data_IF_312461665180
#
_entry.id   IF_312461665180
#
_cell.length_a   1.000
_cell.length_b   1.000
_cell.length_c   1.000
_cell.angle_alpha   90.00
_cell.angle_beta   90.00
_cell.angle_gamma   90.00
#
_symmetry.space_group_name_H-M   'P 1'
#
loop_
_entity.id
_entity.type
_entity.pdbx_description
1 polymer ?
#
# COMPACT_ATOMS: atom_id res chain seq x y z
N UNK A 1 43.13 -42.13 -7.73
CA UNK A 1 41.64 -42.23 -8.33
C UNK A 1 41.47 -43.46 -7.20
N UNK A 2 40.83 -42.83 -5.95
CA UNK A 2 40.14 -43.70 -4.85
C UNK A 2 38.67 -43.70 -5.57
N UNK A 3 37.62 -44.58 -5.42
CA UNK A 3 37.59 -45.16 -4.67
C UNK A 3 36.27 -45.64 -4.01
N UNK A 4 35.28 -46.94 -4.88
CA UNK A 4 34.66 -47.37 -4.93
C UNK A 4 34.30 -48.10 -3.22
N UNK A 5 33.07 -47.88 -2.61
CA UNK A 5 31.95 -49.01 -1.65
C UNK A 5 31.24 -48.37 -1.02
N UNK A 6 30.43 -49.02 -0.88
CA UNK A 6 28.86 -49.02 -0.45
C UNK A 6 28.84 -49.05 1.05
N UNK A 7 28.21 -48.26 1.71
CA UNK A 7 27.32 -48.72 3.17
C UNK A 7 26.28 -47.74 3.43
N UNK A 8 25.17 -48.62 3.09
CA UNK A 8 24.11 -48.29 3.96
C UNK A 8 23.96 -48.99 4.95
N UNK A 9 23.31 -48.61 5.90
CA UNK A 9 22.94 -48.89 6.97
C UNK A 9 22.77 -48.10 8.32
N UNK A 10 21.80 -47.51 8.49
CA UNK A 10 20.93 -47.68 9.95
C UNK A 10 19.61 -47.20 10.02
N UNK A 11 19.18 -48.14 10.45
CA UNK A 11 17.79 -47.53 10.85
C UNK A 11 17.89 -47.37 12.74
N UNK A 12 16.93 -46.37 13.32
CA UNK A 12 17.60 -46.01 14.64
C UNK A 12 16.14 -45.33 15.05
N UNK A 13 15.00 -46.04 15.21
CA UNK A 13 13.58 -45.13 15.75
C UNK A 13 13.69 -43.96 16.99
N UNK A 14 12.68 -43.49 16.47
CA UNK A 14 11.87 -41.71 17.40
C UNK A 14 10.41 -42.50 17.82
N UNK A 15 10.35 -42.62 18.97
CA UNK A 15 9.30 -42.96 19.90
C UNK A 15 8.14 -41.51 20.21
N UNK A 16 7.10 -41.71 20.06
CA UNK A 16 6.16 -40.91 20.32
C UNK A 16 5.72 -40.82 22.04
N UNK A 17 5.94 -39.68 22.42
CA UNK A 17 5.79 -39.84 23.69
C UNK A 17 5.27 -38.14 23.76
N UNK A 18 3.09 -38.28 24.48
CA UNK A 18 3.12 -37.19 24.91
C UNK A 18 3.26 -35.94 26.18
N UNK A 19 1.90 -34.90 25.66
CA UNK A 19 1.54 -33.78 26.64
C UNK A 19 2.29 -34.22 28.05
N UNK A 20 2.29 -32.55 28.70
CA UNK A 20 1.54 -31.81 29.42
C UNK A 20 1.89 -30.48 29.32
N UNK A 21 0.79 -29.28 29.57
CA UNK A 21 0.54 -27.98 29.21
C UNK A 21 0.94 -27.14 30.29
N UNK A 22 1.20 -26.14 30.25
CA UNK A 22 1.13 -24.87 30.95
C UNK A 22 2.54 -23.60 30.82
N UNK A 23 1.98 -22.50 31.18
CA UNK A 23 1.10 -21.34 31.39
C UNK A 23 1.91 -19.95 30.90
N UNK A 24 1.02 -19.30 30.26
CA UNK A 24 0.88 -17.74 30.07
C UNK A 24 2.41 -16.85 29.79
N UNK A 25 2.05 -15.54 29.45
CA UNK A 25 1.42 -15.11 28.92
C UNK A 25 1.78 -14.01 27.54
N UNK A 26 0.91 -12.88 27.02
CA UNK A 26 0.76 -11.47 26.46
C UNK A 26 1.94 -11.52 25.67
N UNK A 27 2.10 -11.41 24.16
CA UNK A 27 2.08 -10.24 23.39
C UNK A 27 0.87 -10.70 22.38
N UNK A 28 -0.05 -10.84 22.49
CA UNK A 28 -0.80 -10.25 21.23
C UNK A 28 -0.69 -9.39 20.03
N UNK A 29 0.21 -10.31 19.12
CA UNK A 29 0.67 -9.14 18.21
C UNK A 29 -0.56 -8.67 17.22
N UNK A 30 -1.27 -7.46 17.91
CA UNK A 30 -2.10 -6.83 17.05
C UNK A 30 -2.21 -7.28 15.32
N UNK A 31 -3.30 -7.63 15.01
CA UNK A 31 -3.33 -8.28 13.20
C UNK A 31 -2.80 -6.70 12.73
N UNK A 32 -1.94 -6.97 11.57
CA UNK A 32 -1.58 -6.17 11.05
C UNK A 32 -2.76 -5.99 9.95
N UNK A 33 -3.11 -4.47 10.16
CA UNK A 33 -4.78 -4.19 9.02
C UNK A 33 -4.08 -4.39 8.00
N UNK A 34 -4.50 -5.33 7.13
CA UNK A 34 -4.23 -5.55 5.87
C UNK A 34 -4.58 -4.05 5.89
N UNK A 35 -3.77 -3.28 4.78
CA UNK A 35 -4.23 -2.11 4.01
C UNK A 35 -4.75 -2.78 2.60
N UNK A 36 -5.95 -2.72 2.46
CA UNK A 36 -6.79 -3.57 1.37
C UNK A 36 -5.51 -3.14 0.03
N UNK A 37 -5.16 -4.15 -0.75
CA UNK A 37 -4.59 -4.11 -1.55
C UNK A 37 -5.77 -4.00 -2.85
N UNK A 38 -6.45 -3.38 -2.85
CA UNK A 38 -7.01 -3.37 -3.84
C UNK A 38 -7.58 -2.24 -4.57
N UNK A 39 -8.47 -2.11 -5.81
CA UNK A 39 -9.00 -0.96 -6.63
C UNK A 39 -9.63 0.01 -5.25
N UNK A 40 -9.48 1.42 -5.38
CA UNK A 40 -10.30 2.06 -4.63
C UNK A 40 -11.80 1.72 -4.20
N UNK A 41 -12.08 1.15 -3.27
CA UNK A 41 -13.49 0.39 -2.86
C UNK A 41 -14.43 1.65 -2.37
N UNK A 42 -14.87 1.79 -3.99
CA UNK A 42 -15.86 2.69 -3.86
C UNK A 42 -17.60 2.14 -3.76
N UNK A 43 -18.43 2.21 -2.98
CA UNK A 43 -19.53 1.63 -3.26
C UNK A 43 -20.62 3.02 -3.81
N UNK A 44 -21.20 2.65 -5.19
CA UNK A 44 -20.94 2.26 -6.31
C UNK A 44 -19.61 1.94 -6.21
N UNK A 45 -18.54 1.04 -7.38
CA UNK A 45 -17.58 1.03 -7.85
C UNK A 45 -17.55 2.47 -8.39
N UNK A 46 -15.93 2.98 -8.75
CA UNK A 46 -15.40 3.95 -9.63
C UNK A 46 -15.17 3.45 -10.74
N UNK A 47 -14.93 3.58 -11.90
CA UNK A 47 -14.62 3.15 -13.29
C UNK A 47 -13.33 4.17 -13.47
N UNK A 48 -12.25 3.43 -14.72
CA UNK A 48 -11.25 4.38 -15.38
C UNK A 48 -10.86 5.46 -14.64
N UNK A 49 -10.17 4.77 -13.38
CA UNK A 49 -9.30 5.31 -12.92
C UNK A 49 -8.06 6.18 -13.40
N UNK A 50 -7.15 7.50 -13.84
CA UNK A 50 -6.75 8.16 -14.14
C UNK A 50 -6.19 9.31 -13.61
N UNK A 51 -4.71 9.44 -13.52
CA UNK A 51 -4.32 10.41 -13.50
C UNK A 51 -4.39 11.85 -14.56
N UNK A 52 -4.76 13.03 -14.12
CA UNK A 52 -4.60 14.00 -15.33
C UNK A 52 -3.89 14.86 -14.58
N UNK A 53 -1.99 15.15 -14.98
CA UNK A 53 -1.52 15.90 -14.38
C UNK A 53 -1.50 15.21 -12.81
N UNK A 54 -1.82 16.60 -11.82
CA UNK A 54 -1.95 16.00 -10.31
C UNK A 54 -3.52 15.65 -9.98
N UNK A 55 -4.46 15.89 -10.96
CA UNK A 55 -5.69 15.26 -10.68
C UNK A 55 -5.80 13.67 -10.92
N UNK A 56 -6.32 13.27 -9.73
CA UNK A 56 -7.52 12.06 -9.53
C UNK A 56 -8.40 12.04 -10.27
N UNK A 57 -8.29 11.53 -11.31
CA UNK A 57 -9.70 11.59 -12.27
C UNK A 57 -10.50 10.01 -12.71
N UNK A 58 -11.98 9.91 -12.04
CA UNK A 58 -13.01 8.83 -12.37
C UNK A 58 -14.09 9.18 -12.84
N UNK A 59 -14.54 7.80 -13.28
CA UNK A 59 -16.18 7.97 -13.90
C UNK A 59 -16.89 7.56 -12.81
N UNK A 60 -17.89 8.23 -11.85
CA UNK A 60 -18.59 8.00 -10.55
C UNK A 60 -20.03 8.10 -11.42
N UNK A 61 -21.19 6.87 -11.09
CA UNK A 61 -22.78 6.88 -11.17
C UNK A 61 -22.59 7.58 -12.81
N UNK A 62 -21.80 7.76 -13.60
CA UNK A 62 -21.85 7.81 -15.10
C UNK A 62 -21.71 9.13 -15.16
N UNK A 63 -20.60 9.68 -14.81
CA UNK A 63 -20.19 11.31 -14.56
C UNK A 63 -18.69 11.03 -13.99
N UNK A 64 -17.77 12.27 -15.05
CA UNK A 64 -16.77 12.44 -14.76
C UNK A 64 -16.42 13.51 -13.49
N UNK A 65 -15.45 12.81 -12.44
CA UNK A 65 -15.19 13.14 -11.01
C UNK A 65 -13.46 13.25 -11.01
N UNK A 66 -12.88 14.75 -10.31
CA UNK A 66 -11.68 15.14 -10.37
C UNK A 66 -11.30 15.42 -9.01
N UNK A 67 -10.32 14.85 -8.21
CA UNK A 67 -9.62 15.44 -7.26
C UNK A 67 -8.26 16.14 -7.59
N UNK A 68 -8.26 17.18 -7.17
CA UNK A 68 -7.07 17.37 -7.24
C UNK A 68 -6.02 16.92 -5.79
N UNK A 69 -5.15 16.06 -5.60
CA UNK A 69 -4.18 15.92 -5.06
C UNK A 69 -3.28 16.68 -4.18
N UNK A 70 -3.04 17.41 -5.34
CA UNK A 70 -1.94 18.51 -4.11
C UNK A 70 -2.70 19.50 -3.07
N UNK A 71 -3.95 19.06 -3.00
CA UNK A 71 -4.56 19.71 -1.76
C UNK A 71 -4.82 18.73 -0.63
N UNK A 72 -3.85 17.35 -0.68
CA UNK A 72 -4.04 16.77 0.70
C UNK A 72 -3.29 15.55 0.50
N UNK A 73 -2.18 15.59 -0.54
CA UNK A 73 -1.00 15.66 -0.25
C UNK A 73 0.35 16.39 -0.61
N UNK A 74 1.68 16.11 0.57
CA UNK A 74 2.98 16.68 0.15
C UNK A 74 4.04 15.98 0.20
N UNK A 75 5.22 16.17 -0.26
CA UNK A 75 6.42 15.42 -0.41
C UNK A 75 6.77 15.86 1.06
N UNK A 76 7.57 14.76 1.97
CA UNK A 76 8.18 15.06 3.01
C UNK A 76 9.06 13.93 3.22
N UNK A 77 10.79 14.56 2.90
CA UNK A 77 11.80 13.85 3.05
C UNK A 77 11.91 12.77 2.33
N UNK A 78 11.06 12.74 0.99
CA UNK A 78 11.16 12.21 -0.13
C UNK A 78 10.01 10.76 -0.30
N UNK A 79 9.33 11.08 0.63
CA UNK A 79 8.16 10.49 0.78
C UNK A 79 6.64 11.21 0.76
N UNK A 80 5.66 10.48 0.45
CA UNK A 80 4.27 11.04 0.56
C UNK A 80 3.51 11.53 1.37
N UNK A 81 2.65 12.50 2.40
CA UNK A 81 2.29 12.57 3.07
C UNK A 81 0.95 13.26 3.47
N UNK A 82 -0.34 12.40 4.06
CA UNK A 82 -1.44 12.82 4.06
C UNK A 82 -1.84 13.88 4.95
N UNK A 83 -2.90 15.23 4.86
CA UNK A 83 -3.35 15.51 5.34
C UNK A 83 -2.69 17.09 5.75
N UNK A 84 -1.25 17.52 4.83
CA UNK A 84 -0.41 18.25 5.11
C UNK A 84 -1.36 19.29 4.10
N UNK A 85 -0.54 20.54 4.59
CA UNK A 85 -1.06 21.95 3.35
C UNK A 85 -0.84 21.59 1.72
N UNK A 86 -0.82 20.68 1.42
CA UNK A 86 -0.16 20.04 0.02
C UNK A 86 0.98 20.55 -0.83
N UNK A 87 0.99 20.85 -1.74
CA UNK A 87 2.50 21.15 -2.54
C UNK A 87 3.35 19.92 -2.74
N UNK A 88 3.39 18.68 -3.07
CA UNK A 88 4.39 17.39 -3.46
C UNK A 88 4.36 18.01 -5.01
N UNK A 89 3.39 18.73 -6.11
CA UNK A 89 3.95 18.67 -7.09
C UNK A 89 4.73 19.57 -7.51
N UNK A 90 5.13 20.02 -6.51
CA UNK A 90 6.80 20.84 -6.94
C UNK A 90 7.96 20.46 -6.77
N UNK A 91 7.55 19.24 -6.19
CA UNK A 91 8.72 18.57 -5.38
C UNK A 91 8.60 16.66 -5.94
N UNK A 92 7.79 16.52 -7.01
CA UNK A 92 7.36 15.47 -7.67
C UNK A 92 7.59 15.35 -9.73
N UNK A 93 7.85 14.06 -9.96
CA UNK A 93 8.35 13.88 -11.02
C UNK A 93 7.65 12.87 -11.39
N UNK A 94 7.44 11.89 -12.68
CA UNK A 94 7.57 10.87 -13.15
C UNK A 94 6.01 10.50 -12.55
N UNK A 95 5.07 10.89 -12.25
CA UNK A 95 3.29 10.76 -11.77
C UNK A 95 2.91 9.66 -12.42
N UNK A 96 2.67 8.13 -11.29
CA UNK A 96 1.63 7.57 -12.60
C UNK A 96 0.79 6.81 -11.28
N UNK A 97 -0.24 6.39 -12.10
CA UNK A 97 -1.25 5.44 -11.24
C UNK A 97 -1.21 3.95 -11.27
N UNK A 98 -1.04 3.20 -10.77
CA UNK A 98 -1.03 1.55 -10.76
C UNK A 98 -1.85 1.15 -9.82
N UNK A 99 -2.76 0.32 -10.73
CA UNK A 99 -3.52 -0.53 -10.38
C UNK A 99 -5.02 0.65 -10.13
N UNK A 100 -5.14 1.26 -10.45
CA UNK A 100 -6.75 2.21 -10.25
C UNK A 100 -6.27 3.05 -9.36
N UNK A 101 -5.56 2.83 -7.90
CA UNK A 101 -5.57 3.35 -6.41
C UNK A 101 -4.52 3.83 -5.96
N UNK A 102 -2.83 3.06 -6.62
CA UNK A 102 -1.61 3.50 -6.02
C UNK A 102 -0.86 4.61 -6.86
N UNK A 103 -0.81 5.91 -6.07
CA UNK A 103 0.24 7.18 -6.89
C UNK A 103 1.42 6.55 -6.91
N UNK A 104 2.00 6.77 -7.97
CA UNK A 104 4.22 6.25 -7.74
C UNK A 104 4.87 7.64 -7.95
N UNK A 105 5.29 8.39 -7.79
CA UNK A 105 6.30 9.02 -8.20
C UNK A 105 7.79 9.03 -7.95
N UNK A 106 8.57 10.04 -8.03
CA UNK A 106 10.30 10.37 -7.80
C UNK A 106 9.88 11.46 -7.03
N UNK A 107 10.24 11.56 -5.77
CA UNK A 107 10.04 12.63 -4.59
C UNK A 107 11.74 13.52 -4.40
N UNK A 108 11.60 14.56 -4.69
CA UNK A 108 12.98 15.45 -4.17
C UNK A 108 13.09 15.45 -2.27
N UNK A 109 14.44 15.00 -2.83
CA UNK A 109 15.35 14.85 -1.18
C UNK A 109 16.64 15.42 -0.93
N UNK A 110 16.35 15.96 -0.64
CA UNK A 110 18.22 16.33 0.02
C UNK A 110 19.65 16.67 -1.59
N UNK A 111 18.65 17.18 -2.09
CA UNK A 111 19.21 17.15 -4.22
C UNK A 111 18.67 16.25 -4.60
N UNK A 112 18.20 14.69 -4.05
CA UNK A 112 18.08 13.36 -5.03
C UNK A 112 16.64 13.02 -5.07
N UNK A 113 16.39 12.63 -6.33
CA UNK A 113 15.04 11.86 -6.50
C UNK A 113 15.22 10.95 -6.08
N UNK A 114 13.71 10.12 -4.83
CA UNK A 114 13.60 8.92 -4.31
C UNK A 114 12.05 8.34 -4.66
N UNK A 115 12.19 7.35 -5.05
CA UNK A 115 10.94 6.70 -5.45
C UNK A 115 9.74 6.81 -3.77
N UNK A 116 8.92 6.79 -4.28
CA UNK A 116 8.07 7.19 -3.72
C UNK A 116 6.36 6.19 -4.30
N UNK A 117 5.76 5.64 -3.43
CA UNK A 117 4.39 5.37 -3.29
C UNK A 117 3.37 6.15 -2.50
N UNK A 118 2.07 5.84 -2.76
CA UNK A 118 1.07 5.67 -1.72
C UNK A 118 -0.62 5.35 -2.11
N UNK A 119 -1.22 4.52 -1.62
CA UNK A 119 -2.25 3.93 -2.09
C UNK A 119 -3.27 5.27 -1.49
N UNK A 120 -4.42 5.77 -2.72
CA UNK A 120 -4.93 6.93 -2.25
C UNK A 120 -6.29 6.14 -1.72
N UNK A 121 -6.50 4.83 -1.71
CA UNK A 121 -7.80 4.05 -1.04
C UNK A 121 -8.04 4.75 0.58
N UNK A 122 -6.84 4.58 1.25
CA UNK A 122 -6.81 5.28 2.56
C UNK A 122 -7.53 6.06 2.72
N UNK A 123 -7.60 6.91 2.04
CA UNK A 123 -7.87 8.75 2.54
C UNK A 123 -8.70 9.15 1.22
N UNK A 124 -8.65 8.93 -0.21
CA UNK A 124 -9.66 9.61 -1.06
C UNK A 124 -10.68 8.65 -1.05
N UNK A 125 -12.05 9.36 -0.95
CA UNK A 125 -13.38 8.70 -1.02
C UNK A 125 -14.07 9.46 -2.24
N UNK A 126 -15.59 8.50 -2.02
CA UNK A 126 -16.36 9.52 -2.77
C UNK A 126 -17.33 9.79 -1.78
N UNK A 127 -17.99 11.08 -1.55
CA UNK A 127 -18.81 11.76 -0.80
C UNK A 127 -20.07 12.87 -1.67
N UNK A 128 -21.17 12.30 -1.44
CA UNK A 128 -22.16 13.33 -2.41
C UNK A 128 -22.04 13.54 -4.01
N UNK A 129 -21.43 12.37 -4.14
CA UNK A 129 -21.23 11.99 -5.74
C UNK A 129 -20.05 13.21 -6.16
N UNK A 130 -18.87 13.56 -4.98
CA UNK A 130 -17.30 13.94 -5.28
C UNK A 130 -16.38 12.99 -4.77
N UNK A 131 -15.39 13.11 -5.29
CA UNK A 131 -13.77 12.94 -4.42
C UNK A 131 -14.05 13.53 -4.17
N UNK A 132 -13.61 13.25 -2.72
CA UNK A 132 -12.77 13.80 -1.40
C UNK A 132 -12.13 13.18 -0.97
N UNK A 133 -10.82 14.09 -0.10
CA UNK A 133 -9.97 13.41 0.82
C UNK A 133 -11.16 13.37 2.76
N UNK A 134 -11.07 12.10 2.58
CA UNK A 134 -11.57 12.17 4.15
C UNK A 134 -10.30 11.79 4.74
N UNK A 135 -10.28 12.60 5.97
CA UNK A 135 -9.08 12.46 7.04
C UNK A 135 -9.61 11.10 7.87
N UNK A 136 -9.47 10.28 7.87
CA UNK A 136 -9.10 9.41 9.29
C UNK A 136 -8.32 9.49 10.21
N UNK A 137 -8.83 10.20 11.72
CA UNK A 137 -8.67 10.00 12.48
C UNK A 137 -8.24 8.42 13.47
#
# INVERSE_FOLDING_TARGET
MEGRKEESKLLGAVQDLSTVQGVNAGAAEAPKEEIPRGPLHFDPPVENPRLIGQFLAVRYQGKNVAFDLDRCLSAVNGKFQWGSRGGFVSAARNLCLVDGSELRAELLYNGRWLPAQINLATNIGVENGQLQYIRRN
#
